data_IF_380763769381
#
_entry.id   IF_380763769381
#
_cell.length_a   1.000
_cell.length_b   1.000
_cell.length_c   1.000
_cell.angle_alpha   90.00
_cell.angle_beta   90.00
_cell.angle_gamma   90.00
#
_symmetry.space_group_name_H-M   'P 1'
#
loop_
_entity.id
_entity.type
_entity.pdbx_description
1 polymer ?
2 non-polymer ?
3 non-polymer ?
4 non-polymer ?
5 non-polymer ?
6 non-polymer ?
7 water ?
#
# COMPACT_ATOMS: atom_id res chain seq x y z
N UNK A 16 -4.33 -27.85 20.99
CA UNK A 16 -3.92 -26.47 20.71
C UNK A 16 -3.31 -25.82 21.96
N UNK A 17 -2.09 -25.32 21.79
CA UNK A 17 -1.29 -24.81 22.90
C UNK A 17 -1.15 -23.31 22.79
N UNK A 18 -1.54 -22.59 23.83
CA UNK A 18 -1.35 -21.15 23.86
C UNK A 18 0.08 -20.84 24.31
N UNK A 19 0.78 -20.03 23.53
CA UNK A 19 2.18 -19.72 23.82
C UNK A 19 2.35 -18.28 24.29
N UNK A 20 1.24 -17.56 24.45
CA UNK A 20 1.29 -16.17 24.85
C UNK A 20 0.68 -15.95 26.24
N UNK A 21 1.25 -15.02 27.00
CA UNK A 21 0.73 -14.72 28.34
C UNK A 21 -0.65 -14.07 28.26
N UNK A 22 -1.42 -14.16 29.34
CA UNK A 22 -2.71 -13.49 29.41
C UNK A 22 -2.47 -12.00 29.58
N UNK A 23 -3.48 -11.19 29.31
CA UNK A 23 -3.34 -9.75 29.43
C UNK A 23 -3.06 -9.37 30.89
N UNK A 24 -3.66 -10.12 31.81
CA UNK A 24 -3.42 -9.89 33.24
C UNK A 24 -1.96 -10.12 33.58
N UNK A 25 -1.36 -11.12 32.94
CA UNK A 25 0.05 -11.42 33.15
C UNK A 25 0.93 -10.32 32.56
N UNK A 26 0.53 -9.81 31.40
CA UNK A 26 1.28 -8.73 30.75
C UNK A 26 1.26 -7.50 31.64
N UNK A 27 0.09 -7.18 32.17
CA UNK A 27 -0.10 -6.00 33.00
C UNK A 27 0.72 -6.12 34.30
N UNK A 28 0.64 -7.29 34.92
CA UNK A 28 1.36 -7.52 36.17
C UNK A 28 2.87 -7.35 35.95
N UNK A 29 3.34 -7.77 34.79
CA UNK A 29 4.76 -7.66 34.45
C UNK A 29 5.18 -6.21 34.29
N UNK A 30 4.29 -5.37 33.77
CA UNK A 30 4.58 -3.95 33.56
C UNK A 30 4.62 -3.18 34.88
N UNK A 31 3.99 -3.74 35.92
CA UNK A 31 3.87 -3.04 37.19
C UNK A 31 5.13 -3.14 38.05
N UNK A 32 6.10 -3.93 37.60
CA UNK A 32 7.40 -3.99 38.28
C UNK A 32 7.99 -2.59 38.42
N UNK A 40 13.09 -9.69 38.72
CA UNK A 40 12.11 -10.70 38.34
C UNK A 40 12.35 -11.18 36.92
N UNK A 41 11.70 -12.30 36.56
CA UNK A 41 11.86 -12.89 35.24
C UNK A 41 11.10 -12.09 34.16
N UNK A 42 11.63 -12.12 32.94
CA UNK A 42 11.03 -11.42 31.81
C UNK A 42 9.92 -12.27 31.20
N UNK A 43 8.95 -11.63 30.55
CA UNK A 43 7.94 -12.38 29.80
C UNK A 43 8.39 -12.53 28.34
N UNK A 44 9.03 -11.51 27.79
CA UNK A 44 9.62 -11.62 26.46
C UNK A 44 10.82 -10.69 26.23
N UNK A 45 11.61 -11.02 25.21
CA UNK A 45 12.74 -10.19 24.80
C UNK A 45 12.23 -9.04 23.94
N UNK A 46 12.23 -7.84 24.50
CA UNK A 46 11.70 -6.68 23.81
C UNK A 46 12.74 -6.03 22.89
N UNK A 47 14.01 -6.38 23.10
CA UNK A 47 15.03 -6.10 22.09
C UNK A 47 14.62 -6.89 20.87
N UNK A 48 14.52 -6.23 19.72
CA UNK A 48 14.09 -6.91 18.51
C UNK A 48 15.05 -6.65 17.36
N UNK A 49 15.28 -7.67 16.53
CA UNK A 49 16.20 -7.49 15.41
C UNK A 49 15.65 -6.44 14.44
N UNK A 50 16.38 -5.35 14.23
CA UNK A 50 15.91 -4.23 13.40
C UNK A 50 15.95 -4.55 11.91
N UNK A 51 14.96 -4.04 11.16
CA UNK A 51 14.80 -4.35 9.73
C UNK A 51 15.98 -3.88 8.88
N UNK A 52 16.25 -4.60 7.80
CA UNK A 52 17.30 -4.24 6.86
C UNK A 52 16.96 -4.81 5.49
N UNK A 53 17.44 -4.15 4.41
CA UNK A 53 17.10 -4.65 3.07
C UNK A 53 17.87 -5.94 2.75
N UNK A 54 17.17 -6.95 2.24
CA UNK A 54 17.80 -8.26 2.05
C UNK A 54 18.92 -8.22 1.02
N UNK A 55 19.91 -9.08 1.17
CA UNK A 55 20.95 -9.22 0.17
C UNK A 55 20.34 -9.94 -1.04
N UNK A 56 21.08 -9.99 -2.13
CA UNK A 56 20.57 -10.63 -3.35
C UNK A 56 20.18 -12.08 -3.05
N UNK A 57 18.99 -12.49 -3.51
CA UNK A 57 18.47 -13.82 -3.23
C UNK A 57 19.45 -14.96 -3.51
N UNK A 58 19.27 -16.06 -2.79
CA UNK A 58 20.01 -17.28 -3.05
C UNK A 58 19.01 -18.41 -3.28
N UNK A 59 19.26 -19.25 -4.29
CA UNK A 59 20.44 -19.24 -5.16
C UNK A 59 20.37 -18.16 -6.23
N UNK A 60 21.54 -17.71 -6.71
CA UNK A 60 21.59 -16.72 -7.79
C UNK A 60 21.06 -17.30 -9.09
N UNK A 61 20.57 -16.44 -9.99
CA UNK A 61 20.02 -16.87 -11.27
C UNK A 61 21.00 -16.62 -12.39
N UNK A 62 21.13 -17.59 -13.32
CA UNK A 62 21.98 -17.38 -14.49
C UNK A 62 21.33 -16.46 -15.51
N UNK A 63 22.10 -16.01 -16.49
CA UNK A 63 21.60 -15.08 -17.50
C UNK A 63 20.36 -15.59 -18.22
N UNK A 64 20.27 -16.90 -18.40
CA UNK A 64 19.17 -17.48 -19.17
C UNK A 64 17.84 -17.53 -18.42
N UNK A 65 17.86 -17.11 -17.15
CA UNK A 65 16.63 -17.07 -16.36
C UNK A 65 16.25 -15.64 -15.95
N UNK A 66 16.82 -14.64 -16.61
CA UNK A 66 16.59 -13.25 -16.22
C UNK A 66 15.47 -12.57 -17.01
N UNK A 67 14.89 -13.29 -17.98
CA UNK A 67 13.75 -12.75 -18.73
C UNK A 67 12.60 -13.76 -18.74
N UNK A 68 12.07 -14.09 -17.56
CA UNK A 68 11.04 -15.13 -17.41
C UNK A 68 9.70 -14.73 -18.02
N UNK A 69 8.92 -15.71 -18.50
CA UNK A 69 7.58 -15.43 -19.00
C UNK A 69 6.65 -15.05 -17.86
N UNK A 70 5.58 -14.32 -18.16
CA UNK A 70 4.68 -13.84 -17.13
C UNK A 70 3.64 -14.89 -16.78
N UNK A 71 3.47 -15.19 -15.49
CA UNK A 71 2.38 -16.09 -15.09
C UNK A 71 1.05 -15.56 -15.62
N UNK A 72 0.32 -16.40 -16.35
CA UNK A 72 -0.89 -15.95 -17.04
C UNK A 72 -2.10 -16.83 -16.75
N UNK A 73 -3.26 -16.19 -16.71
CA UNK A 73 -4.53 -16.91 -16.61
C UNK A 73 -5.37 -16.47 -17.80
N UNK A 74 -5.88 -17.42 -18.57
CA UNK A 74 -6.64 -17.10 -19.77
C UNK A 74 -8.12 -17.40 -19.54
N UNK A 75 -8.88 -16.34 -19.25
CA UNK A 75 -10.30 -16.48 -18.95
C UNK A 75 -11.15 -16.46 -20.21
N UNK A 76 -12.24 -17.22 -20.20
CA UNK A 76 -13.16 -17.28 -21.32
C UNK A 76 -14.60 -17.09 -20.85
N UNK A 77 -14.96 -17.78 -19.78
CA UNK A 77 -16.32 -17.73 -19.24
C UNK A 77 -16.35 -17.05 -17.87
N UNK A 78 -17.51 -16.52 -17.50
CA UNK A 78 -17.69 -15.90 -16.20
C UNK A 78 -17.27 -16.85 -15.08
N UNK A 79 -17.58 -18.13 -15.26
CA UNK A 79 -17.31 -19.15 -14.26
C UNK A 79 -15.81 -19.36 -14.05
N UNK A 80 -15.03 -19.16 -15.12
CA UNK A 80 -13.58 -19.29 -15.02
C UNK A 80 -13.00 -18.32 -13.99
N UNK A 81 -13.60 -17.14 -13.89
CA UNK A 81 -13.10 -16.10 -12.99
C UNK A 81 -13.33 -16.46 -11.52
N UNK A 82 -14.33 -17.29 -11.26
CA UNK A 82 -14.68 -17.66 -9.90
C UNK A 82 -14.14 -19.04 -9.51
N UNK A 83 -13.34 -19.61 -10.40
CA UNK A 83 -12.67 -20.88 -10.12
C UNK A 83 -11.74 -20.68 -8.93
N UNK A 84 -11.96 -21.43 -7.83
CA UNK A 84 -11.21 -21.23 -6.58
C UNK A 84 -9.69 -21.24 -6.69
N UNK A 85 -9.11 -22.15 -7.49
CA UNK A 85 -7.65 -22.16 -7.62
C UNK A 85 -7.07 -20.85 -8.17
N UNK A 86 -7.91 -19.97 -8.70
CA UNK A 86 -7.44 -18.69 -9.23
C UNK A 86 -6.75 -17.88 -8.13
N UNK A 87 -7.43 -17.75 -7.00
CA UNK A 87 -6.91 -17.00 -5.86
C UNK A 87 -5.52 -17.49 -5.48
N UNK A 88 -5.37 -18.81 -5.41
CA UNK A 88 -4.13 -19.43 -4.94
C UNK A 88 -2.99 -19.21 -5.93
N UNK A 89 -3.31 -19.20 -7.23
CA UNK A 89 -2.30 -18.99 -8.25
C UNK A 89 -1.75 -17.57 -8.14
N UNK A 90 -2.64 -16.60 -7.89
CA UNK A 90 -2.23 -15.20 -7.82
C UNK A 90 -1.43 -14.92 -6.55
N UNK A 91 -1.82 -15.56 -5.45
CA UNK A 91 -1.19 -15.31 -4.14
C UNK A 91 0.09 -16.12 -3.95
N UNK A 92 0.29 -17.12 -4.80
CA UNK A 92 1.50 -17.93 -4.75
C UNK A 92 2.75 -17.04 -4.73
N UNK A 93 3.57 -17.14 -3.67
CA UNK A 93 4.76 -16.28 -3.57
C UNK A 93 5.72 -16.41 -4.74
N UNK A 94 5.73 -17.57 -5.40
CA UNK A 94 6.61 -17.79 -6.54
C UNK A 94 6.16 -17.07 -7.80
N UNK A 95 4.93 -16.54 -7.78
CA UNK A 95 4.42 -15.74 -8.89
C UNK A 95 4.38 -14.26 -8.50
N UNK A 96 5.40 -13.49 -8.90
CA UNK A 96 5.49 -12.08 -8.49
C UNK A 96 4.37 -11.25 -9.06
N UNK A 97 3.88 -11.65 -10.24
CA UNK A 97 2.79 -10.97 -10.91
C UNK A 97 2.00 -12.00 -11.69
N UNK A 98 0.70 -11.78 -11.82
CA UNK A 98 -0.15 -12.60 -12.67
C UNK A 98 -0.97 -11.69 -13.56
N UNK A 99 -1.00 -11.98 -14.86
CA UNK A 99 -1.88 -11.24 -15.74
C UNK A 99 -3.07 -12.15 -16.06
N UNK A 100 -4.27 -11.64 -15.81
CA UNK A 100 -5.50 -12.37 -16.07
C UNK A 100 -6.09 -11.87 -17.37
N UNK A 101 -5.82 -12.61 -18.45
CA UNK A 101 -6.26 -12.23 -19.78
C UNK A 101 -7.78 -12.38 -19.93
N UNK A 102 -8.40 -11.39 -20.56
CA UNK A 102 -9.80 -11.47 -20.92
C UNK A 102 -10.75 -11.39 -19.74
N UNK A 103 -10.31 -10.76 -18.66
CA UNK A 103 -11.13 -10.70 -17.45
C UNK A 103 -12.42 -9.91 -17.67
N UNK A 104 -12.30 -8.72 -18.25
CA UNK A 104 -13.47 -7.86 -18.43
C UNK A 104 -14.51 -8.54 -19.32
N UNK A 105 -14.03 -9.17 -20.39
CA UNK A 105 -14.92 -9.84 -21.33
C UNK A 105 -15.65 -11.02 -20.69
N UNK A 106 -14.93 -11.79 -19.88
CA UNK A 106 -15.48 -12.98 -19.25
C UNK A 106 -16.59 -12.63 -18.26
N UNK A 107 -16.43 -11.49 -17.57
CA UNK A 107 -17.43 -11.04 -16.60
C UNK A 107 -18.40 -10.06 -17.26
N UNK A 108 -18.17 -9.77 -18.53
CA UNK A 108 -18.96 -8.77 -19.23
C UNK A 108 -19.04 -7.48 -18.44
N UNK A 109 -17.89 -7.04 -17.91
CA UNK A 109 -17.77 -5.73 -17.31
C UNK A 109 -17.93 -4.67 -18.39
N UNK A 110 -18.64 -3.60 -18.08
CA UNK A 110 -18.76 -2.48 -19.01
C UNK A 110 -17.65 -1.47 -18.74
N UNK A 111 -16.55 -1.61 -19.47
CA UNK A 111 -15.42 -0.70 -19.34
C UNK A 111 -15.79 0.69 -19.85
N UNK A 112 -16.88 0.78 -20.60
CA UNK A 112 -17.38 2.05 -21.07
C UNK A 112 -17.69 3.01 -19.94
N UNK A 113 -18.07 2.46 -18.79
CA UNK A 113 -18.35 3.27 -17.61
C UNK A 113 -17.12 4.04 -17.16
N UNK A 114 -15.95 3.60 -17.59
CA UNK A 114 -14.68 4.24 -17.20
C UNK A 114 -13.98 4.93 -18.37
N UNK A 115 -14.67 5.09 -19.49
CA UNK A 115 -14.11 5.83 -20.60
C UNK A 115 -14.04 7.30 -20.24
N UNK A 116 -13.13 8.02 -20.87
CA UNK A 116 -12.95 9.45 -20.59
C UNK A 116 -14.23 10.22 -20.88
N UNK A 117 -14.92 9.86 -21.96
CA UNK A 117 -16.18 10.51 -22.31
C UNK A 117 -17.19 10.39 -21.17
N UNK A 118 -17.36 9.17 -20.65
CA UNK A 118 -18.29 8.92 -19.57
C UNK A 118 -17.87 9.64 -18.29
N UNK A 119 -16.57 9.70 -18.04
CA UNK A 119 -16.04 10.34 -16.85
C UNK A 119 -16.30 11.85 -16.89
N UNK A 120 -16.08 12.46 -18.05
CA UNK A 120 -16.32 13.89 -18.21
C UNK A 120 -17.79 14.22 -17.96
N UNK A 121 -18.68 13.38 -18.49
CA UNK A 121 -20.11 13.59 -18.32
C UNK A 121 -20.53 13.44 -16.86
N UNK A 122 -19.92 12.49 -16.16
CA UNK A 122 -20.25 12.23 -14.77
C UNK A 122 -19.81 13.37 -13.84
N UNK A 123 -18.53 13.69 -13.85
CA UNK A 123 -17.98 14.73 -12.98
C UNK A 123 -16.88 15.53 -13.65
N UNK A 124 -17.25 16.50 -14.48
CA UNK A 124 -16.27 17.16 -15.34
C UNK A 124 -15.29 18.07 -14.59
N UNK A 125 -15.66 18.49 -13.38
CA UNK A 125 -14.79 19.36 -12.59
C UNK A 125 -13.97 18.58 -11.57
N UNK A 126 -14.09 17.26 -11.59
CA UNK A 126 -13.37 16.41 -10.64
C UNK A 126 -11.86 16.63 -10.77
N UNK A 127 -11.15 16.57 -9.65
CA UNK A 127 -9.73 16.88 -9.66
C UNK A 127 -8.89 15.74 -10.23
N UNK A 128 -7.82 16.11 -10.91
CA UNK A 128 -6.88 15.17 -11.50
C UNK A 128 -5.48 15.64 -11.14
N UNK A 129 -4.67 14.77 -10.55
CA UNK A 129 -3.28 15.11 -10.34
C UNK A 129 -2.54 14.86 -11.65
N UNK A 130 -1.70 15.81 -12.04
CA UNK A 130 -0.99 15.72 -13.31
C UNK A 130 0.50 15.59 -13.06
N UNK A 131 1.11 14.61 -13.74
CA UNK A 131 2.56 14.47 -13.71
C UNK A 131 3.09 14.80 -15.11
N UNK A 132 3.88 15.86 -15.19
CA UNK A 132 4.47 16.27 -16.44
C UNK A 132 5.83 15.61 -16.58
N UNK A 133 6.02 14.89 -17.67
CA UNK A 133 7.20 14.08 -17.88
C UNK A 133 7.73 14.26 -19.29
N UNK A 134 8.89 13.69 -19.56
CA UNK A 134 9.43 13.64 -20.92
C UNK A 134 9.08 12.31 -21.57
N UNK A 135 8.60 12.36 -22.80
CA UNK A 135 8.37 11.16 -23.57
C UNK A 135 9.71 10.49 -23.80
N UNK A 136 9.85 9.28 -23.26
CA UNK A 136 11.11 8.54 -23.32
C UNK A 136 10.97 7.40 -24.32
N UNK A 137 12.09 7.00 -24.95
CA UNK A 137 12.05 5.94 -25.94
C UNK A 137 11.99 4.55 -25.32
N UNK A 138 11.05 3.74 -25.78
CA UNK A 138 10.96 2.33 -25.38
C UNK A 138 11.04 2.14 -23.87
N UNK A 139 12.00 1.34 -23.43
CA UNK A 139 12.12 0.96 -22.02
C UNK A 139 13.22 1.76 -21.32
N UNK A 140 13.68 2.82 -21.98
CA UNK A 140 14.86 3.56 -21.52
C UNK A 140 14.48 4.85 -20.83
N UNK A 141 15.37 5.37 -20.01
CA UNK A 141 15.23 6.69 -19.42
C UNK A 141 16.53 7.46 -19.55
N UNK A 142 16.51 8.56 -20.29
CA UNK A 142 17.70 9.39 -20.50
C UNK A 142 17.58 10.71 -19.75
N UNK A 143 18.71 11.30 -19.41
CA UNK A 143 18.72 12.65 -18.86
C UNK A 143 18.06 13.54 -19.91
N UNK A 144 17.66 14.77 -19.52
CA UNK A 144 16.85 15.61 -20.41
C UNK A 144 17.58 16.07 -21.67
N UNK A 145 18.91 16.03 -21.68
CA UNK A 145 19.69 16.46 -22.85
C UNK A 145 19.86 15.32 -23.86
N UNK A 146 19.52 14.10 -23.46
CA UNK A 146 19.60 12.96 -24.34
C UNK A 146 21.01 12.41 -24.45
N UNK A 147 21.83 12.69 -23.44
CA UNK A 147 23.23 12.29 -23.46
C UNK A 147 23.46 10.87 -22.93
N UNK A 148 22.80 10.52 -21.82
CA UNK A 148 23.04 9.24 -21.18
C UNK A 148 21.82 8.70 -20.43
N UNK A 149 21.77 7.39 -20.25
CA UNK A 149 20.72 6.74 -19.47
C UNK A 149 20.91 7.04 -17.98
N UNK A 150 19.85 7.49 -17.32
CA UNK A 150 19.89 7.72 -15.88
C UNK A 150 18.69 7.07 -15.19
N UNK A 151 18.76 6.94 -13.87
CA UNK A 151 17.68 6.34 -13.11
C UNK A 151 16.62 7.37 -12.73
N UNK A 152 17.02 8.62 -12.54
CA UNK A 152 16.05 9.62 -12.09
C UNK A 152 14.98 9.91 -13.14
N UNK A 153 13.72 9.74 -12.72
CA UNK A 153 12.57 9.93 -13.59
C UNK A 153 11.92 11.28 -13.29
N UNK A 154 12.03 12.22 -14.22
CA UNK A 154 11.45 13.54 -14.05
C UNK A 154 9.93 13.47 -14.16
N UNK A 155 9.25 13.83 -13.08
CA UNK A 155 7.80 13.77 -13.04
C UNK A 155 7.27 14.84 -12.10
N UNK A 156 6.88 15.98 -12.66
CA UNK A 156 6.52 17.15 -11.85
C UNK A 156 5.01 17.29 -11.64
N UNK A 157 4.62 17.66 -10.43
CA UNK A 157 3.22 17.63 -10.03
C UNK A 157 2.49 18.95 -10.27
N UNK A 158 1.27 18.83 -10.78
CA UNK A 158 0.33 19.94 -10.86
C UNK A 158 -1.08 19.35 -10.69
N UNK A 159 -2.11 20.18 -10.84
CA UNK A 159 -3.47 19.68 -10.71
C UNK A 159 -4.41 20.38 -11.70
N UNK A 160 -5.34 19.61 -12.24
CA UNK A 160 -6.30 20.12 -13.21
C UNK A 160 -7.65 19.45 -12.96
N UNK A 161 -8.57 19.60 -13.90
CA UNK A 161 -9.87 18.94 -13.81
C UNK A 161 -9.93 17.80 -14.83
N UNK A 162 -10.91 16.91 -14.66
CA UNK A 162 -11.10 15.83 -15.61
C UNK A 162 -11.42 16.40 -16.99
N UNK A 163 -12.23 17.45 -17.02
CA UNK A 163 -12.64 18.03 -18.29
C UNK A 163 -11.42 18.51 -19.06
N UNK A 164 -10.50 19.14 -18.37
CA UNK A 164 -9.33 19.72 -19.02
C UNK A 164 -8.29 18.66 -19.38
N UNK A 165 -8.15 17.62 -18.56
CA UNK A 165 -7.23 16.56 -18.93
C UNK A 165 -7.81 15.74 -20.08
N UNK A 166 -9.13 15.54 -20.05
CA UNK A 166 -9.81 14.80 -21.11
C UNK A 166 -9.62 15.48 -22.45
N UNK A 167 -9.67 16.82 -22.43
CA UNK A 167 -9.45 17.60 -23.63
C UNK A 167 -8.04 17.38 -24.16
N UNK A 168 -7.08 17.32 -23.25
CA UNK A 168 -5.68 17.11 -23.62
C UNK A 168 -5.43 15.70 -24.17
N UNK A 169 -6.02 14.71 -23.51
CA UNK A 169 -5.85 13.31 -23.91
C UNK A 169 -6.40 13.12 -25.32
N UNK A 170 -7.58 13.68 -25.57
CA UNK A 170 -8.26 13.54 -26.85
C UNK A 170 -7.52 14.25 -27.97
N UNK A 171 -6.95 15.42 -27.67
CA UNK A 171 -6.26 16.19 -28.69
C UNK A 171 -4.88 15.61 -28.97
N UNK A 172 -4.28 15.00 -27.95
CA UNK A 172 -2.99 14.33 -28.10
C UNK A 172 -3.14 13.22 -29.12
N UNK A 173 -4.25 12.51 -29.04
CA UNK A 173 -4.52 11.40 -29.95
C UNK A 173 -4.80 11.89 -31.38
N UNK A 174 -5.64 12.90 -31.51
CA UNK A 174 -5.95 13.45 -32.83
C UNK A 174 -4.68 13.96 -33.51
N UNK A 175 -3.80 14.54 -32.70
CA UNK A 175 -2.52 15.05 -33.18
C UNK A 175 -1.66 13.93 -33.75
N UNK A 176 -1.79 12.74 -33.16
CA UNK A 176 -0.99 11.59 -33.59
C UNK A 176 -1.48 11.05 -34.93
N UNK A 177 -2.78 11.16 -35.17
CA UNK A 177 -3.34 10.75 -36.46
C UNK A 177 -2.77 11.61 -37.58
N UNK A 178 -2.10 12.70 -37.19
CA UNK A 178 -1.51 13.63 -38.13
C UNK A 178 0.01 13.63 -38.01
N UNK A 208 16.13 16.43 -26.38
CA UNK A 208 15.19 16.73 -27.45
C UNK A 208 13.92 15.89 -27.34
N UNK A 209 13.40 15.75 -26.13
CA UNK A 209 12.18 14.97 -25.89
C UNK A 209 10.96 15.87 -25.79
N UNK A 210 9.83 15.40 -26.31
CA UNK A 210 8.58 16.14 -26.21
C UNK A 210 8.00 15.96 -24.81
N UNK A 211 7.35 17.01 -24.31
CA UNK A 211 6.74 16.96 -22.98
C UNK A 211 5.33 16.39 -23.04
N UNK A 212 5.01 15.49 -22.10
CA UNK A 212 3.68 14.92 -22.01
C UNK A 212 3.13 15.06 -20.59
N UNK A 213 1.83 14.82 -20.45
CA UNK A 213 1.18 14.94 -19.15
C UNK A 213 0.36 13.68 -18.86
N UNK A 214 0.42 13.26 -17.60
CA UNK A 214 -0.11 11.98 -17.16
C UNK A 214 -1.11 12.25 -16.03
N UNK A 215 -2.38 11.93 -16.26
CA UNK A 215 -3.39 12.07 -15.23
C UNK A 215 -3.36 10.90 -14.27
N UNK A 216 -3.09 11.17 -13.00
CA UNK A 216 -2.83 10.09 -12.06
C UNK A 216 -3.58 10.30 -10.73
N UNK A 217 -3.74 9.21 -9.99
CA UNK A 217 -4.30 9.27 -8.65
C UNK A 217 -5.64 9.99 -8.60
N UNK A 218 -6.49 9.76 -9.60
CA UNK A 218 -7.81 10.35 -9.62
C UNK A 218 -8.75 9.59 -8.68
N UNK A 219 -9.36 10.34 -7.75
CA UNK A 219 -10.05 9.75 -6.61
C UNK A 219 -11.48 9.31 -6.94
N UNK A 220 -11.70 8.00 -7.02
CA UNK A 220 -13.03 7.45 -7.29
C UNK A 220 -13.68 6.89 -6.02
N UNK A 221 -13.43 7.54 -4.89
CA UNK A 221 -13.90 7.03 -3.60
C UNK A 221 -15.37 7.37 -3.30
N UNK A 222 -15.86 8.47 -3.87
CA UNK A 222 -17.19 8.96 -3.55
C UNK A 222 -18.29 8.22 -4.31
N UNK A 223 -19.01 7.36 -3.60
CA UNK A 223 -20.05 6.53 -4.22
C UNK A 223 -21.23 7.34 -4.75
N UNK A 224 -21.32 8.60 -4.34
CA UNK A 224 -22.41 9.46 -4.79
C UNK A 224 -22.09 10.14 -6.12
N UNK A 225 -20.80 10.20 -6.45
CA UNK A 225 -20.39 10.74 -7.74
C UNK A 225 -20.10 9.62 -8.76
N UNK A 226 -19.78 8.44 -8.26
CA UNK A 226 -19.33 7.34 -9.10
C UNK A 226 -20.15 6.06 -8.89
N UNK A 227 -21.44 6.21 -8.62
CA UNK A 227 -22.26 5.08 -8.21
C UNK A 227 -22.24 3.92 -9.20
N UNK A 228 -22.44 4.20 -10.48
CA UNK A 228 -22.49 3.15 -11.49
C UNK A 228 -21.12 2.53 -11.70
N UNK A 229 -20.08 3.37 -11.64
CA UNK A 229 -18.71 2.91 -11.80
C UNK A 229 -18.36 1.90 -10.72
N UNK A 230 -18.53 2.29 -9.46
CA UNK A 230 -18.17 1.44 -8.34
C UNK A 230 -19.04 0.19 -8.29
N UNK A 231 -20.30 0.31 -8.70
CA UNK A 231 -21.19 -0.85 -8.69
C UNK A 231 -20.74 -1.88 -9.71
N UNK A 232 -20.17 -1.41 -10.81
CA UNK A 232 -19.72 -2.33 -11.85
C UNK A 232 -18.64 -3.27 -11.30
N UNK A 233 -17.87 -2.79 -10.32
CA UNK A 233 -16.74 -3.54 -9.80
C UNK A 233 -17.16 -4.60 -8.77
N UNK A 234 -18.42 -4.61 -8.35
CA UNK A 234 -18.89 -5.64 -7.44
C UNK A 234 -19.09 -6.96 -8.18
N UNK A 235 -18.93 -6.93 -9.50
CA UNK A 235 -19.03 -8.14 -10.31
C UNK A 235 -17.75 -8.99 -10.22
N UNK A 236 -16.66 -8.39 -9.75
CA UNK A 236 -15.39 -9.10 -9.65
C UNK A 236 -15.47 -10.22 -8.62
N UNK A 237 -14.66 -11.28 -8.80
CA UNK A 237 -14.57 -12.29 -7.75
C UNK A 237 -14.04 -11.69 -6.46
N UNK A 238 -14.37 -12.31 -5.33
CA UNK A 238 -14.08 -11.73 -4.02
C UNK A 238 -12.60 -11.36 -3.85
N UNK A 239 -11.70 -12.19 -4.36
CA UNK A 239 -10.29 -12.02 -4.04
C UNK A 239 -9.65 -10.79 -4.66
N UNK A 240 -10.31 -10.17 -5.63
CA UNK A 240 -9.80 -8.90 -6.20
C UNK A 240 -10.69 -7.70 -5.92
N UNK A 241 -11.79 -7.89 -5.21
CA UNK A 241 -12.71 -6.79 -4.94
C UNK A 241 -12.10 -5.71 -4.04
N UNK A 242 -12.58 -4.48 -4.20
CA UNK A 242 -12.12 -3.36 -3.38
C UNK A 242 -12.49 -3.59 -1.92
N UNK A 243 -13.68 -4.16 -1.71
CA UNK A 243 -14.15 -4.48 -0.36
C UNK A 243 -14.54 -5.95 -0.29
N UNK A 244 -14.03 -6.65 0.72
CA UNK A 244 -14.45 -8.02 1.00
C UNK A 244 -14.00 -8.45 2.38
N UNK A 245 -14.66 -9.45 2.93
CA UNK A 245 -14.35 -9.94 4.27
C UNK A 245 -12.93 -10.51 4.32
N UNK A 246 -12.46 -11.02 3.19
CA UNK A 246 -11.14 -11.62 3.14
C UNK A 246 -10.04 -10.65 2.73
N UNK A 247 -10.35 -9.35 2.81
CA UNK A 247 -9.39 -8.31 2.47
C UNK A 247 -8.99 -7.54 3.72
N UNK A 248 -7.72 -7.62 4.08
CA UNK A 248 -7.21 -6.94 5.27
C UNK A 248 -7.56 -5.46 5.27
N UNK A 249 -7.50 -4.83 4.11
CA UNK A 249 -7.73 -3.39 4.02
C UNK A 249 -9.19 -3.03 4.29
N UNK A 250 -10.09 -4.00 4.17
CA UNK A 250 -11.49 -3.78 4.51
C UNK A 250 -11.70 -3.79 6.03
N UNK A 251 -10.65 -4.11 6.77
CA UNK A 251 -10.74 -4.18 8.23
C UNK A 251 -10.05 -3.00 8.90
N UNK A 252 -9.53 -2.08 8.10
CA UNK A 252 -8.86 -0.90 8.63
C UNK A 252 -9.87 -0.02 9.38
N UNK A 253 -11.10 0.00 8.90
CA UNK A 253 -12.17 0.72 9.59
C UNK A 253 -12.39 2.13 9.06
N UNK A 254 -11.50 2.58 8.19
CA UNK A 254 -11.62 3.91 7.59
C UNK A 254 -10.96 3.95 6.22
N UNK A 255 -11.15 5.06 5.52
CA UNK A 255 -10.69 5.19 4.15
C UNK A 255 -9.19 5.44 4.09
N UNK A 256 -8.51 4.64 3.27
CA UNK A 256 -7.14 4.90 2.89
C UNK A 256 -7.13 5.10 1.37
N UNK A 257 -7.13 6.36 0.94
CA UNK A 257 -7.33 6.69 -0.47
C UNK A 257 -6.38 5.95 -1.39
N UNK A 258 -6.93 5.31 -2.42
CA UNK A 258 -6.13 4.63 -3.42
C UNK A 258 -5.79 3.19 -3.05
N UNK A 259 -6.00 2.84 -1.78
CA UNK A 259 -5.77 1.47 -1.34
C UNK A 259 -7.07 0.73 -1.15
N UNK A 260 -7.93 1.19 -0.23
CA UNK A 260 -9.25 0.57 -0.11
C UNK A 260 -10.32 1.42 -0.76
N UNK A 261 -9.89 2.31 -1.66
CA UNK A 261 -10.80 2.98 -2.58
C UNK A 261 -10.16 2.98 -3.97
N UNK A 262 -10.99 3.14 -4.99
CA UNK A 262 -10.53 3.02 -6.36
C UNK A 262 -9.83 4.30 -6.82
N UNK A 263 -8.72 4.11 -7.52
CA UNK A 263 -7.96 5.18 -8.11
C UNK A 263 -8.00 5.01 -9.63
N UNK A 264 -8.15 6.10 -10.37
CA UNK A 264 -8.16 6.03 -11.82
C UNK A 264 -6.99 6.80 -12.41
N UNK A 265 -6.49 6.29 -13.53
CA UNK A 265 -5.40 6.91 -14.27
C UNK A 265 -5.92 7.25 -15.65
N UNK A 266 -5.57 8.43 -16.16
CA UNK A 266 -5.85 8.78 -17.55
C UNK A 266 -4.50 9.04 -18.21
N UNK A 267 -4.21 8.31 -19.28
CA UNK A 267 -2.85 8.29 -19.83
C UNK A 267 -2.77 8.66 -21.30
N UNK A 268 -1.63 9.21 -21.68
CA UNK A 268 -1.24 9.31 -23.08
C UNK A 268 0.02 8.46 -23.24
N UNK A 269 0.36 8.09 -24.49
CA UNK A 269 1.55 7.27 -24.70
C UNK A 269 2.78 7.86 -24.00
N UNK A 270 3.49 7.02 -23.25
CA UNK A 270 4.69 7.45 -22.55
C UNK A 270 4.47 7.79 -21.08
N UNK A 271 3.21 7.83 -20.65
CA UNK A 271 2.89 8.14 -19.26
C UNK A 271 3.42 7.05 -18.34
N UNK A 272 4.33 7.40 -17.44
CA UNK A 272 5.02 6.43 -16.62
C UNK A 272 4.72 6.53 -15.13
N UNK A 273 4.52 5.36 -14.52
CA UNK A 273 4.56 5.24 -13.07
C UNK A 273 5.90 4.60 -12.74
N UNK A 274 6.81 5.36 -12.11
CA UNK A 274 8.15 4.85 -11.88
C UNK A 274 8.19 3.78 -10.79
N UNK A 275 9.36 3.19 -10.57
CA UNK A 275 9.54 2.04 -9.70
C UNK A 275 9.03 2.23 -8.29
N UNK A 276 8.36 1.20 -7.77
CA UNK A 276 7.90 1.24 -6.40
C UNK A 276 7.40 -0.11 -5.93
N UNK A 277 7.29 -0.24 -4.62
CA UNK A 277 6.48 -1.29 -4.02
C UNK A 277 5.25 -0.60 -3.47
N UNK A 278 4.14 -1.30 -3.43
CA UNK A 278 2.92 -0.75 -2.86
C UNK A 278 3.15 -0.33 -1.42
N UNK A 279 2.31 0.57 -0.92
CA UNK A 279 2.33 0.93 0.48
C UNK A 279 2.23 -0.31 1.36
N UNK A 280 3.19 -0.45 2.28
CA UNK A 280 3.23 -1.58 3.20
C UNK A 280 3.10 -2.93 2.49
N UNK A 281 3.61 -2.99 1.27
CA UNK A 281 3.72 -4.24 0.53
C UNK A 281 2.40 -4.95 0.26
N UNK A 282 1.31 -4.19 0.20
CA UNK A 282 0.02 -4.79 -0.11
C UNK A 282 -0.09 -5.11 -1.59
N UNK A 283 -0.83 -6.17 -1.91
CA UNK A 283 -1.05 -6.56 -3.29
C UNK A 283 -1.79 -5.45 -4.01
N UNK A 284 -1.65 -5.41 -5.34
CA UNK A 284 -2.33 -4.40 -6.14
C UNK A 284 -3.15 -5.07 -7.23
N UNK A 285 -4.25 -4.43 -7.61
CA UNK A 285 -5.12 -4.89 -8.67
C UNK A 285 -5.26 -3.75 -9.65
N UNK A 286 -5.10 -4.03 -10.95
CA UNK A 286 -5.16 -2.99 -11.97
C UNK A 286 -5.88 -3.51 -13.21
N UNK A 287 -6.92 -2.80 -13.64
CA UNK A 287 -7.61 -3.15 -14.87
C UNK A 287 -7.41 -2.05 -15.90
N UNK A 288 -6.98 -2.42 -17.10
CA UNK A 288 -6.82 -1.48 -18.19
C UNK A 288 -8.16 -1.26 -18.89
N UNK A 289 -8.61 -0.01 -18.93
CA UNK A 289 -9.88 0.33 -19.56
C UNK A 289 -9.76 0.39 -21.08
N UNK A 290 -8.58 0.75 -21.56
CA UNK A 290 -8.35 0.92 -22.99
C UNK A 290 -8.56 2.36 -23.40
N UNK A 291 -8.53 2.64 -24.71
CA UNK A 291 -8.40 1.63 -25.78
C UNK A 291 -6.98 1.12 -26.02
N UNK A 292 -5.96 1.78 -25.46
CA UNK A 292 -4.58 1.41 -25.70
C UNK A 292 -4.03 0.43 -24.67
N UNK A 293 -2.79 -0.02 -24.87
CA UNK A 293 -2.16 -0.99 -23.99
C UNK A 293 -1.20 -0.32 -23.01
N UNK A 294 -0.88 -1.03 -21.92
CA UNK A 294 0.18 -0.62 -21.00
C UNK A 294 1.27 -1.66 -21.00
N UNK A 295 2.50 -1.24 -20.70
CA UNK A 295 3.61 -2.16 -20.57
C UNK A 295 4.10 -2.17 -19.13
N UNK A 296 4.25 -3.37 -18.58
CA UNK A 296 4.63 -3.55 -17.19
C UNK A 296 6.02 -4.16 -17.06
N UNK A 297 6.77 -3.68 -16.07
CA UNK A 297 8.07 -4.24 -15.72
C UNK A 297 8.01 -4.65 -14.26
N UNK A 298 8.41 -5.89 -13.98
CA UNK A 298 8.19 -6.47 -12.66
C UNK A 298 9.44 -7.21 -12.17
N UNK A 299 9.77 -7.00 -10.90
CA UNK A 299 10.90 -7.66 -10.26
C UNK A 299 10.39 -8.29 -8.97
N UNK A 300 10.79 -9.54 -8.69
CA UNK A 300 10.26 -10.22 -7.50
C UNK A 300 10.63 -9.51 -6.20
N UNK A 301 9.77 -9.66 -5.20
CA UNK A 301 9.92 -9.00 -3.91
C UNK A 301 11.32 -9.21 -3.33
N UNK A 302 11.86 -10.41 -3.48
CA UNK A 302 13.13 -10.77 -2.86
C UNK A 302 14.31 -9.95 -3.33
N UNK A 303 14.14 -9.23 -4.44
CA UNK A 303 15.21 -8.43 -5.02
C UNK A 303 15.13 -6.95 -4.65
N UNK A 304 14.24 -6.59 -3.73
CA UNK A 304 14.03 -5.16 -3.43
C UNK A 304 15.26 -4.55 -2.76
N UNK A 305 16.04 -5.37 -2.05
CA UNK A 305 17.27 -4.91 -1.46
C UNK A 305 18.27 -4.52 -2.53
N UNK A 306 18.35 -5.33 -3.59
CA UNK A 306 19.25 -5.04 -4.70
C UNK A 306 18.84 -3.74 -5.38
N UNK A 307 17.54 -3.54 -5.56
CA UNK A 307 17.03 -2.33 -6.18
C UNK A 307 17.24 -1.13 -5.27
N UNK A 308 17.13 -1.34 -3.96
CA UNK A 308 17.38 -0.27 -3.01
C UNK A 308 18.82 0.21 -3.14
N UNK A 309 19.73 -0.74 -3.35
CA UNK A 309 21.15 -0.40 -3.48
C UNK A 309 21.42 0.35 -4.77
N UNK A 310 20.78 -0.07 -5.87
CA UNK A 310 20.90 0.66 -7.13
C UNK A 310 20.45 2.10 -6.94
N UNK A 311 19.33 2.29 -6.26
CA UNK A 311 18.81 3.62 -6.04
C UNK A 311 19.84 4.48 -5.32
N UNK A 312 20.36 3.98 -4.21
CA UNK A 312 21.34 4.70 -3.41
C UNK A 312 22.59 5.07 -4.22
N UNK A 313 23.06 4.14 -5.04
CA UNK A 313 24.26 4.36 -5.84
C UNK A 313 24.03 5.47 -6.88
N UNK A 314 22.77 5.65 -7.27
CA UNK A 314 22.40 6.73 -8.18
C UNK A 314 21.86 7.95 -7.45
N UNK A 315 22.15 8.02 -6.15
CA UNK A 315 21.74 9.14 -5.31
C UNK A 315 20.23 9.36 -5.34
N UNK A 316 19.49 8.26 -5.25
CA UNK A 316 18.03 8.31 -5.26
C UNK A 316 17.48 7.57 -4.06
N UNK A 317 16.32 8.00 -3.58
CA UNK A 317 15.68 7.33 -2.46
C UNK A 317 14.75 6.24 -2.97
N UNK A 318 14.93 5.03 -2.48
CA UNK A 318 14.15 3.88 -2.93
C UNK A 318 12.67 4.06 -2.64
N UNK A 319 12.33 4.36 -1.39
CA UNK A 319 10.94 4.42 -0.96
C UNK A 319 10.16 5.64 -1.49
N UNK A 320 10.81 6.79 -1.53
CA UNK A 320 10.12 8.06 -1.80
C UNK A 320 10.59 8.73 -3.09
N UNK A 321 11.64 8.18 -3.70
CA UNK A 321 12.23 8.79 -4.88
C UNK A 321 11.51 8.41 -6.16
N UNK A 322 11.88 9.07 -7.25
CA UNK A 322 11.29 8.83 -8.55
C UNK A 322 12.35 8.23 -9.47
N UNK A 323 12.26 6.93 -9.72
CA UNK A 323 13.30 6.24 -10.47
C UNK A 323 12.73 5.23 -11.48
N UNK A 324 13.39 5.16 -12.63
CA UNK A 324 13.04 4.22 -13.69
C UNK A 324 14.27 3.36 -13.98
N UNK A 325 14.25 2.10 -13.55
CA UNK A 325 15.45 1.25 -13.63
C UNK A 325 16.04 1.14 -15.03
N UNK A 326 17.36 1.10 -15.08
CA UNK A 326 18.07 0.79 -16.33
C UNK A 326 18.11 -0.72 -16.47
N UNK A 327 17.42 -1.25 -17.48
CA UNK A 327 17.31 -2.70 -17.65
C UNK A 327 18.67 -3.37 -17.84
N UNK A 328 19.62 -2.64 -18.41
CA UNK A 328 20.97 -3.18 -18.61
C UNK A 328 21.68 -3.37 -17.27
N UNK A 329 21.45 -2.46 -16.34
CA UNK A 329 21.98 -2.59 -14.99
C UNK A 329 21.42 -3.81 -14.28
N UNK A 330 20.11 -4.03 -14.41
CA UNK A 330 19.47 -5.17 -13.74
C UNK A 330 19.99 -6.48 -14.29
N UNK A 331 20.07 -6.58 -15.62
CA UNK A 331 20.55 -7.79 -16.26
C UNK A 331 21.96 -8.15 -15.80
N UNK A 332 22.81 -7.15 -15.65
CA UNK A 332 24.19 -7.42 -15.27
C UNK A 332 24.32 -7.79 -13.79
N UNK A 333 23.32 -7.41 -12.99
CA UNK A 333 23.30 -7.80 -11.58
C UNK A 333 22.47 -9.06 -11.35
N UNK A 334 22.11 -9.74 -12.44
CA UNK A 334 21.35 -10.98 -12.34
C UNK A 334 20.02 -10.80 -11.62
N UNK A 335 19.33 -9.70 -11.93
CA UNK A 335 17.99 -9.45 -11.42
C UNK A 335 16.99 -9.83 -12.49
N UNK A 336 16.08 -10.78 -12.19
CA UNK A 336 15.12 -11.17 -13.22
C UNK A 336 14.05 -10.10 -13.41
N UNK A 337 13.65 -9.86 -14.66
CA UNK A 337 12.60 -8.89 -14.96
C UNK A 337 11.49 -9.56 -15.78
N UNK A 338 10.29 -9.53 -15.21
CA UNK A 338 9.09 -9.91 -15.93
C UNK A 338 8.60 -8.71 -16.72
N UNK A 339 8.41 -8.88 -18.02
CA UNK A 339 8.00 -7.77 -18.87
C UNK A 339 6.84 -8.24 -19.75
N UNK A 340 5.75 -7.50 -19.73
CA UNK A 340 4.58 -7.89 -20.51
C UNK A 340 3.67 -6.71 -20.84
N UNK A 341 2.72 -6.96 -21.73
CA UNK A 341 1.76 -5.95 -22.14
C UNK A 341 0.41 -6.28 -21.55
N UNK A 342 -0.23 -5.28 -20.95
CA UNK A 342 -1.59 -5.39 -20.44
C UNK A 342 -2.54 -4.74 -21.44
N UNK A 343 -3.41 -5.54 -22.03
CA UNK A 343 -4.36 -5.04 -23.03
C UNK A 343 -5.62 -4.55 -22.33
N UNK A 344 -6.47 -3.82 -23.07
CA UNK A 344 -7.76 -3.43 -22.48
C UNK A 344 -8.52 -4.66 -21.99
N UNK A 345 -9.05 -4.61 -20.77
CA UNK A 345 -9.82 -5.72 -20.23
C UNK A 345 -9.01 -6.71 -19.43
N UNK A 346 -7.68 -6.62 -19.52
CA UNK A 346 -6.80 -7.50 -18.75
C UNK A 346 -6.60 -6.96 -17.35
N UNK A 347 -6.60 -7.86 -16.37
CA UNK A 347 -6.37 -7.49 -14.98
C UNK A 347 -4.96 -7.91 -14.59
N UNK A 348 -4.21 -6.99 -13.99
CA UNK A 348 -2.88 -7.31 -13.48
C UNK A 348 -2.93 -7.41 -11.96
N UNK A 349 -2.48 -8.55 -11.44
CA UNK A 349 -2.35 -8.78 -10.02
C UNK A 349 -0.88 -8.66 -9.63
N UNK A 350 -0.57 -7.67 -8.81
CA UNK A 350 0.79 -7.48 -8.30
C UNK A 350 0.86 -8.12 -6.92
N UNK A 351 1.68 -9.15 -6.78
CA UNK A 351 1.77 -9.88 -5.52
C UNK A 351 2.47 -9.05 -4.46
N UNK A 352 2.44 -9.52 -3.21
CA UNK A 352 2.89 -8.73 -2.08
C UNK A 352 4.37 -8.36 -2.18
N UNK A 353 4.65 -7.07 -2.17
CA UNK A 353 6.02 -6.57 -2.19
C UNK A 353 6.69 -6.63 -3.54
N UNK A 354 5.96 -7.03 -4.58
CA UNK A 354 6.53 -7.08 -5.92
C UNK A 354 6.91 -5.68 -6.39
N UNK A 355 8.14 -5.52 -6.85
CA UNK A 355 8.61 -4.23 -7.34
C UNK A 355 8.19 -4.07 -8.80
N UNK A 356 7.65 -2.91 -9.16
CA UNK A 356 7.18 -2.72 -10.53
C UNK A 356 7.18 -1.26 -10.98
N UNK A 357 7.21 -1.10 -12.30
CA UNK A 357 7.03 0.21 -12.92
C UNK A 357 6.26 0.02 -14.23
N UNK A 358 5.61 1.07 -14.71
CA UNK A 358 4.60 0.93 -15.76
C UNK A 358 4.65 2.11 -16.72
N UNK A 359 4.31 1.87 -17.97
CA UNK A 359 4.18 2.95 -18.95
C UNK A 359 3.06 2.67 -19.94
N UNK A 360 2.33 3.70 -20.32
CA UNK A 360 1.31 3.56 -21.34
C UNK A 360 1.99 3.45 -22.69
N UNK A 361 1.56 2.50 -23.50
CA UNK A 361 2.02 2.41 -24.88
C UNK A 361 1.06 3.19 -25.78
N UNK A 362 -0.23 3.11 -25.46
CA UNK A 362 -1.24 3.83 -26.22
C UNK A 362 -1.95 4.86 -25.35
N UNK A 363 -3.12 5.28 -25.80
CA UNK A 363 -3.98 6.15 -25.00
C UNK A 363 -4.94 5.24 -24.27
N UNK A 364 -4.96 5.32 -22.95
CA UNK A 364 -5.82 4.44 -22.16
C UNK A 364 -6.07 4.99 -20.77
N UNK A 365 -7.11 4.49 -20.11
CA UNK A 365 -7.30 4.72 -18.69
C UNK A 365 -7.08 3.41 -17.95
N UNK A 366 -6.71 3.49 -16.68
CA UNK A 366 -6.60 2.31 -15.84
C UNK A 366 -7.33 2.58 -14.54
N UNK A 367 -7.81 1.53 -13.87
CA UNK A 367 -8.29 1.68 -12.51
C UNK A 367 -7.50 0.71 -11.65
N UNK A 368 -7.30 1.05 -10.38
CA UNK A 368 -6.45 0.25 -9.54
C UNK A 368 -6.75 0.50 -8.07
N UNK A 369 -6.46 -0.51 -7.26
CA UNK A 369 -6.62 -0.41 -5.82
C UNK A 369 -5.78 -1.52 -5.20
N UNK A 370 -5.73 -1.59 -3.88
CA UNK A 370 -4.96 -2.63 -3.21
C UNK A 370 -5.87 -3.66 -2.55
N UNK A 371 -5.33 -4.84 -2.31
CA UNK A 371 -6.00 -5.82 -1.47
C UNK A 371 -4.94 -6.48 -0.60
N UNK A 372 -5.34 -6.95 0.57
CA UNK A 372 -4.46 -7.73 1.41
C UNK A 372 -5.07 -9.08 1.67
N UNK A 373 -4.58 -10.12 0.99
CA UNK A 373 -5.05 -11.46 1.29
C UNK A 373 -4.86 -11.79 2.76
N UNK A 374 -5.77 -12.57 3.34
CA UNK A 374 -5.67 -12.96 4.73
C UNK A 374 -4.68 -14.10 4.86
N UNK A 375 -3.39 -13.78 4.74
CA UNK A 375 -2.36 -14.81 4.78
C UNK A 375 -1.17 -14.36 5.61
N UNK A 376 -0.46 -15.33 6.17
CA UNK A 376 0.75 -15.06 6.92
C UNK A 376 1.74 -14.27 6.06
N UNK A 377 1.85 -14.63 4.79
CA UNK A 377 2.82 -13.99 3.91
C UNK A 377 2.54 -12.49 3.76
N UNK A 378 1.29 -12.13 3.49
CA UNK A 378 0.91 -10.72 3.33
C UNK A 378 1.12 -9.93 4.63
N UNK A 379 0.65 -10.50 5.74
CA UNK A 379 0.74 -9.79 7.01
C UNK A 379 2.20 -9.57 7.39
N UNK A 380 3.01 -10.60 7.18
CA UNK A 380 4.44 -10.53 7.52
C UNK A 380 5.14 -9.43 6.74
N UNK A 381 4.90 -9.40 5.43
CA UNK A 381 5.51 -8.39 4.57
C UNK A 381 5.03 -6.98 4.92
N UNK A 382 3.76 -6.85 5.30
CA UNK A 382 3.19 -5.55 5.66
C UNK A 382 3.81 -5.04 6.95
N UNK A 383 4.01 -5.94 7.91
CA UNK A 383 4.60 -5.55 9.19
C UNK A 383 6.08 -5.21 9.00
N UNK A 384 6.79 -5.97 8.17
CA UNK A 384 8.20 -5.71 7.92
C UNK A 384 8.40 -4.33 7.32
N UNK A 385 7.57 -3.98 6.34
CA UNK A 385 7.68 -2.67 5.70
C UNK A 385 7.27 -1.57 6.69
N UNK A 386 6.32 -1.89 7.55
CA UNK A 386 5.89 -0.96 8.60
C UNK A 386 7.08 -0.61 9.50
N UNK A 387 7.86 -1.62 9.87
CA UNK A 387 9.01 -1.42 10.76
C UNK A 387 10.14 -0.70 10.04
N UNK A 388 10.37 -1.07 8.78
CA UNK A 388 11.41 -0.45 7.97
C UNK A 388 11.10 1.02 7.76
N UNK A 389 9.82 1.31 7.51
CA UNK A 389 9.37 2.69 7.32
C UNK A 389 9.69 3.52 8.57
N UNK A 390 9.44 2.96 9.75
CA UNK A 390 9.72 3.67 10.99
C UNK A 390 11.19 4.06 11.06
N UNK A 391 12.06 3.13 10.68
CA UNK A 391 13.50 3.37 10.73
C UNK A 391 13.92 4.43 9.71
N UNK A 392 13.16 4.53 8.62
CA UNK A 392 13.48 5.48 7.56
C UNK A 392 12.68 6.77 7.67
N UNK A 393 11.94 6.93 8.75
CA UNK A 393 11.02 8.05 8.91
C UNK A 393 10.20 8.28 7.65
N UNK A 394 9.63 7.19 7.14
CA UNK A 394 8.69 7.24 6.03
C UNK A 394 7.33 6.82 6.54
N UNK A 395 6.29 7.54 6.15
CA UNK A 395 4.96 7.25 6.66
C UNK A 395 4.40 5.93 6.12
N UNK A 396 3.91 5.10 7.03
CA UNK A 396 3.17 3.89 6.65
C UNK A 396 1.71 4.28 6.43
N UNK A 397 1.29 4.23 5.17
CA UNK A 397 -0.06 4.64 4.81
C UNK A 397 -1.09 3.68 5.39
N UNK A 398 -0.69 2.44 5.62
CA UNK A 398 -1.55 1.49 6.31
C UNK A 398 -1.12 1.47 7.77
N UNK A 399 -2.01 1.89 8.68
CA UNK A 399 -1.66 1.91 10.10
C UNK A 399 -1.72 0.49 10.68
N UNK A 400 -0.60 -0.22 10.67
CA UNK A 400 -0.61 -1.66 10.95
C UNK A 400 -1.00 -2.01 12.38
N UNK A 401 -0.76 -1.11 13.33
CA UNK A 401 -1.14 -1.39 14.71
C UNK A 401 -2.67 -1.27 14.83
N UNK A 402 -3.22 -0.15 14.38
CA UNK A 402 -4.66 0.06 14.37
C UNK A 402 -5.35 -1.11 13.68
N UNK A 403 -4.84 -1.48 12.51
CA UNK A 403 -5.41 -2.57 11.72
C UNK A 403 -5.33 -3.90 12.46
N UNK A 404 -4.18 -4.20 13.07
CA UNK A 404 -4.00 -5.47 13.74
C UNK A 404 -5.02 -5.64 14.85
N UNK A 405 -5.29 -4.57 15.58
CA UNK A 405 -6.26 -4.62 16.67
C UNK A 405 -7.69 -4.78 16.13
N UNK A 406 -7.96 -4.20 14.96
CA UNK A 406 -9.26 -4.42 14.31
C UNK A 406 -9.41 -5.84 13.79
N UNK A 407 -8.32 -6.40 13.29
CA UNK A 407 -8.33 -7.78 12.81
C UNK A 407 -8.66 -8.69 13.98
N UNK A 408 -8.14 -8.35 15.15
CA UNK A 408 -8.35 -9.18 16.34
C UNK A 408 -9.80 -9.11 16.81
N UNK A 409 -10.44 -7.96 16.60
CA UNK A 409 -11.85 -7.80 16.96
C UNK A 409 -12.77 -8.52 15.98
N UNK A 410 -12.41 -8.50 14.71
CA UNK A 410 -13.33 -8.93 13.64
C UNK A 410 -13.14 -10.35 13.09
N UNK A 411 -11.90 -10.83 13.06
CA UNK A 411 -11.57 -12.00 12.26
C UNK A 411 -11.24 -13.23 13.08
N UNK A 412 -11.85 -14.36 12.72
CA UNK A 412 -11.51 -15.64 13.31
C UNK A 412 -10.40 -16.27 12.47
N UNK A 413 -9.17 -16.15 12.96
CA UNK A 413 -8.00 -16.62 12.22
C UNK A 413 -7.73 -18.08 12.52
N UNK A 414 -7.84 -18.93 11.50
CA UNK A 414 -7.70 -20.37 11.67
C UNK A 414 -6.29 -20.87 11.36
N UNK A 415 -5.50 -20.09 10.64
CA UNK A 415 -4.15 -20.49 10.29
C UNK A 415 -3.19 -20.15 11.43
N UNK A 416 -2.53 -21.17 11.99
CA UNK A 416 -1.65 -20.97 13.16
C UNK A 416 -0.56 -19.92 12.95
N UNK A 417 0.09 -19.93 11.79
CA UNK A 417 1.21 -19.03 11.53
C UNK A 417 0.76 -17.58 11.50
N UNK A 418 -0.35 -17.30 10.81
CA UNK A 418 -0.89 -15.96 10.74
C UNK A 418 -1.39 -15.52 12.11
N UNK A 419 -2.07 -16.42 12.81
CA UNK A 419 -2.60 -16.12 14.13
C UNK A 419 -1.47 -15.70 15.07
N UNK A 420 -0.36 -16.43 15.04
CA UNK A 420 0.75 -16.13 15.94
C UNK A 420 1.36 -14.77 15.64
N UNK A 421 1.43 -14.41 14.37
CA UNK A 421 2.00 -13.11 13.98
C UNK A 421 1.15 -11.98 14.52
N UNK A 422 -0.17 -12.09 14.38
CA UNK A 422 -1.06 -11.05 14.83
C UNK A 422 -1.04 -10.94 16.35
N UNK A 423 -1.20 -12.07 17.03
CA UNK A 423 -1.21 -12.09 18.49
C UNK A 423 0.11 -11.55 19.04
N UNK A 424 1.20 -11.81 18.34
CA UNK A 424 2.50 -11.29 18.74
C UNK A 424 2.51 -9.77 18.66
N UNK A 425 1.99 -9.24 17.56
CA UNK A 425 1.86 -7.79 17.41
C UNK A 425 1.00 -7.22 18.52
N UNK A 426 -0.08 -7.89 18.87
CA UNK A 426 -0.98 -7.41 19.92
C UNK A 426 -0.24 -7.39 21.25
N UNK A 427 0.60 -8.40 21.47
CA UNK A 427 1.36 -8.51 22.71
C UNK A 427 2.36 -7.37 22.85
N UNK A 428 3.12 -7.13 21.79
CA UNK A 428 4.15 -6.10 21.82
C UNK A 428 3.53 -4.72 22.06
N UNK A 429 2.41 -4.45 21.42
CA UNK A 429 1.79 -3.13 21.53
C UNK A 429 0.99 -2.98 22.83
N UNK A 430 0.39 -4.07 23.30
CA UNK A 430 -0.31 -4.02 24.58
C UNK A 430 0.71 -3.70 25.67
N UNK A 431 1.86 -4.35 25.60
CA UNK A 431 2.93 -4.13 26.57
C UNK A 431 3.48 -2.72 26.49
N UNK A 432 3.67 -2.21 25.28
CA UNK A 432 4.18 -0.86 25.08
C UNK A 432 3.21 0.17 25.64
N UNK A 433 1.91 -0.06 25.47
CA UNK A 433 0.90 0.89 25.93
C UNK A 433 0.85 0.95 27.46
N UNK A 434 0.89 -0.22 28.11
CA UNK A 434 0.80 -0.28 29.57
C UNK A 434 2.09 0.24 30.20
N UNK A 435 3.22 0.00 29.52
CA UNK A 435 4.50 0.49 29.99
C UNK A 435 4.49 2.02 29.98
N UNK A 436 4.03 2.60 28.88
CA UNK A 436 3.93 4.06 28.77
C UNK A 436 2.97 4.62 29.81
N UNK A 437 1.82 3.98 29.96
CA UNK A 437 0.80 4.44 30.90
C UNK A 437 1.36 4.48 32.33
N UNK A 438 2.11 3.45 32.69
CA UNK A 438 2.67 3.34 34.04
C UNK A 438 3.72 4.41 34.27
N UNK A 439 4.49 4.74 33.24
CA UNK A 439 5.53 5.75 33.35
C UNK A 439 4.92 7.14 33.56
N UNK A 440 3.87 7.44 32.81
CA UNK A 440 3.19 8.72 32.94
C UNK A 440 2.58 8.86 34.34
N UNK A 441 1.93 7.81 34.81
CA UNK A 441 1.31 7.82 36.14
C UNK A 441 2.37 8.02 37.23
N UNK A 442 3.56 7.45 37.02
CA UNK A 442 4.63 7.54 38.00
C UNK A 442 5.30 8.90 37.95
N UNK A 443 5.22 9.57 36.79
CA UNK A 443 5.77 10.91 36.65
C UNK A 443 4.74 11.96 37.02
N UNK A 444 3.57 11.49 37.48
CA UNK A 444 2.51 12.37 37.91
C UNK A 444 1.82 13.09 36.78
N UNK A 445 2.07 12.65 35.54
CA UNK A 445 1.39 13.19 34.39
C UNK A 445 0.02 12.56 34.23
N UNK A 446 -1.02 13.38 34.15
CA UNK A 446 -2.38 12.87 34.08
C UNK A 446 -2.76 12.45 32.66
N UNK A 447 -3.73 11.55 32.57
CA UNK A 447 -4.19 11.05 31.28
C UNK A 447 -5.67 11.39 31.08
N UNK A 448 -5.94 12.22 30.07
CA UNK A 448 -7.30 12.65 29.78
C UNK A 448 -8.03 11.66 28.89
N UNK A 449 -9.18 11.17 29.36
CA UNK A 449 -10.00 10.35 28.50
C UNK A 449 -10.48 11.18 27.32
N UNK A 450 -10.19 10.68 26.12
CA UNK A 450 -10.60 11.36 24.90
C UNK A 450 -11.53 10.45 24.11
N UNK A 451 -11.17 9.18 24.01
CA UNK A 451 -11.95 8.21 23.28
C UNK A 451 -11.82 8.44 21.80
N UNK A 452 -12.70 7.80 21.03
CA UNK A 452 -12.71 7.99 19.58
C UNK A 452 -14.03 7.49 19.00
N UNK A 453 -14.36 7.96 17.81
CA UNK A 453 -15.50 7.44 17.07
C UNK A 453 -15.03 6.14 16.43
N UNK A 454 -15.96 5.24 16.12
CA UNK A 454 -15.61 3.93 15.59
C UNK A 454 -14.94 4.03 14.21
N UNK A 455 -15.35 5.01 13.41
CA UNK A 455 -14.78 5.20 12.08
C UNK A 455 -13.59 6.15 12.07
N UNK A 456 -13.14 6.56 13.25
CA UNK A 456 -12.06 7.53 13.34
C UNK A 456 -10.76 6.94 12.81
N UNK A 457 -10.10 7.65 11.89
CA UNK A 457 -8.82 7.19 11.33
C UNK A 457 -7.74 7.04 12.39
N UNK A 458 -6.69 6.28 12.08
CA UNK A 458 -5.52 6.23 12.94
C UNK A 458 -4.82 7.58 12.87
N UNK A 459 -4.11 7.96 13.93
CA UNK A 459 -3.39 9.23 13.95
C UNK A 459 -1.90 9.00 13.79
N UNK A 460 -1.22 9.97 13.19
CA UNK A 460 0.21 9.90 12.98
C UNK A 460 0.86 11.13 13.58
N UNK A 461 2.14 11.02 13.90
CA UNK A 461 2.87 12.14 14.47
C UNK A 461 3.08 13.23 13.42
N UNK A 462 2.77 14.46 13.78
CA UNK A 462 2.88 15.58 12.85
C UNK A 462 4.34 15.88 12.52
N UNK A 463 5.26 15.33 13.32
CA UNK A 463 6.68 15.56 13.12
C UNK A 463 7.33 14.44 12.30
N UNK A 464 7.30 13.21 12.83
CA UNK A 464 8.01 12.10 12.21
C UNK A 464 7.06 11.17 11.44
N UNK A 465 5.77 11.39 11.58
CA UNK A 465 4.75 10.66 10.81
C UNK A 465 4.60 9.19 11.21
N UNK A 466 5.15 8.82 12.36
CA UNK A 466 4.95 7.47 12.89
C UNK A 466 3.50 7.33 13.34
N UNK A 467 2.94 6.12 13.23
CA UNK A 467 1.61 5.88 13.77
C UNK A 467 1.65 6.06 15.29
N UNK A 468 0.64 6.74 15.83
CA UNK A 468 0.53 6.94 17.28
C UNK A 468 -0.76 6.29 17.76
N UNK A 469 -0.60 5.24 18.55
CA UNK A 469 -1.71 4.39 18.95
C UNK A 469 -2.07 4.56 20.43
N UNK A 470 -3.34 4.88 20.69
CA UNK A 470 -3.89 4.84 22.04
C UNK A 470 -3.56 6.05 22.92
N UNK A 471 -2.35 6.57 22.82
CA UNK A 471 -1.96 7.71 23.64
C UNK A 471 -1.39 8.82 22.76
N UNK A 472 -2.14 9.92 22.65
CA UNK A 472 -1.78 11.03 21.78
C UNK A 472 -1.18 12.16 22.59
N UNK A 473 -0.09 12.75 22.09
CA UNK A 473 0.51 13.91 22.73
C UNK A 473 0.18 15.16 21.92
N UNK A 474 -0.47 16.11 22.57
CA UNK A 474 -0.97 17.29 21.91
C UNK A 474 -0.59 18.50 22.76
N UNK A 475 -0.07 19.55 22.14
CA UNK A 475 0.31 20.74 22.91
C UNK A 475 -0.92 21.35 23.53
N UNK A 476 -0.72 22.13 24.60
CA UNK A 476 -1.84 22.75 25.31
C UNK A 476 -2.67 23.65 24.38
N UNK A 477 -1.97 24.46 23.58
CA UNK A 477 -2.64 25.35 22.64
C UNK A 477 -3.49 24.56 21.66
N UNK A 478 -2.93 23.46 21.17
CA UNK A 478 -3.60 22.64 20.16
C UNK A 478 -4.82 21.94 20.72
N UNK A 479 -4.74 21.51 21.97
CA UNK A 479 -5.87 20.85 22.63
C UNK A 479 -7.04 21.80 22.80
N UNK A 480 -6.75 23.01 23.27
CA UNK A 480 -7.78 24.00 23.54
C UNK A 480 -8.52 24.40 22.27
N UNK A 481 -7.78 24.50 21.17
CA UNK A 481 -8.34 24.93 19.90
C UNK A 481 -8.94 23.77 19.12
N UNK A 482 -8.88 22.57 19.69
CA UNK A 482 -9.43 21.37 19.06
C UNK A 482 -8.84 21.16 17.68
N UNK A 483 -7.62 21.64 17.48
CA UNK A 483 -6.90 21.38 16.25
C UNK A 483 -6.20 20.03 16.38
N UNK A 484 -6.02 19.59 17.62
CA UNK A 484 -5.48 18.26 17.93
C UNK A 484 -4.37 17.83 16.98
N UNK A 485 -3.26 18.53 17.02
CA UNK A 485 -2.08 18.18 16.23
C UNK A 485 -1.27 17.16 17.02
N UNK A 486 -1.31 15.91 16.57
CA UNK A 486 -0.76 14.80 17.34
C UNK A 486 0.76 14.71 17.22
N UNK A 487 1.40 14.32 18.31
CA UNK A 487 2.82 14.02 18.36
C UNK A 487 2.97 12.64 18.97
N UNK A 488 4.02 11.91 18.59
CA UNK A 488 4.37 10.69 19.30
C UNK A 488 5.08 11.11 20.57
N UNK A 489 5.35 10.14 21.44
CA UNK A 489 5.98 10.43 22.72
C UNK A 489 7.33 11.09 22.52
N UNK A 490 8.15 10.52 21.65
CA UNK A 490 9.52 10.96 21.45
C UNK A 490 9.60 12.39 20.93
N UNK A 491 8.77 12.72 19.94
CA UNK A 491 8.80 14.04 19.34
C UNK A 491 8.28 15.11 20.29
N UNK A 492 7.36 14.73 21.16
CA UNK A 492 6.86 15.62 22.20
C UNK A 492 7.98 15.96 23.18
N UNK A 493 8.65 14.93 23.68
CA UNK A 493 9.68 15.10 24.69
C UNK A 493 10.86 15.91 24.19
N UNK A 494 11.13 15.86 22.89
CA UNK A 494 12.24 16.62 22.31
C UNK A 494 12.06 18.12 22.51
N UNK A 495 10.81 18.57 22.51
CA UNK A 495 10.51 19.99 22.72
C UNK A 495 10.18 20.29 24.19
N UNK A 496 9.78 19.27 24.93
CA UNK A 496 9.57 19.41 26.37
C UNK A 496 9.91 18.10 27.08
N UNK A 497 11.03 18.10 27.82
CA UNK A 497 11.50 16.90 28.48
C UNK A 497 10.48 16.29 29.42
N UNK A 498 9.84 17.12 30.23
CA UNK A 498 8.88 16.65 31.22
C UNK A 498 7.43 16.81 30.73
N UNK A 499 7.28 17.13 29.46
CA UNK A 499 5.97 17.21 28.82
C UNK A 499 5.12 18.35 29.36
N UNK A 500 5.77 19.40 29.86
CA UNK A 500 5.06 20.55 30.39
C UNK A 500 4.07 21.11 29.39
N UNK A 501 4.48 21.20 28.13
CA UNK A 501 3.69 21.86 27.09
C UNK A 501 2.66 20.94 26.45
N UNK A 502 2.49 19.73 26.98
CA UNK A 502 1.64 18.73 26.34
C UNK A 502 0.56 18.16 27.25
N UNK A 503 -0.54 17.75 26.62
CA UNK A 503 -1.55 16.95 27.30
C UNK A 503 -1.52 15.56 26.66
N UNK A 504 -1.97 14.55 27.40
CA UNK A 504 -1.96 13.19 26.89
C UNK A 504 -3.39 12.67 26.78
N UNK A 505 -3.82 12.40 25.55
CA UNK A 505 -5.18 11.95 25.29
C UNK A 505 -5.20 10.43 25.12
N UNK A 506 -6.15 9.77 25.76
CA UNK A 506 -6.27 8.32 25.67
C UNK A 506 -7.47 7.95 24.80
N UNK A 507 -7.23 7.10 23.79
CA UNK A 507 -8.25 6.70 22.83
C UNK A 507 -9.04 5.50 23.34
N UNK A 508 -8.31 4.48 23.80
CA UNK A 508 -8.89 3.20 24.16
C UNK A 508 -8.80 2.94 25.66
N UNK A 509 -9.84 2.32 26.21
CA UNK A 509 -9.78 1.81 27.58
C UNK A 509 -8.83 0.63 27.61
N UNK A 510 -7.95 0.59 28.60
CA UNK A 510 -7.00 -0.50 28.73
C UNK A 510 -7.76 -1.82 28.92
N UNK A 511 -8.86 -1.76 29.65
CA UNK A 511 -9.71 -2.93 29.87
C UNK A 511 -10.18 -3.48 28.53
N UNK A 512 -10.46 -2.56 27.60
CA UNK A 512 -10.94 -2.91 26.27
C UNK A 512 -9.87 -3.64 25.47
N UNK A 513 -8.65 -3.09 25.46
CA UNK A 513 -7.54 -3.71 24.76
C UNK A 513 -7.22 -5.07 25.36
N UNK A 514 -7.32 -5.17 26.68
CA UNK A 514 -7.00 -6.40 27.38
C UNK A 514 -7.98 -7.51 27.00
N UNK A 515 -9.25 -7.14 26.85
CA UNK A 515 -10.28 -8.09 26.47
C UNK A 515 -10.10 -8.57 25.03
N UNK A 516 -9.84 -7.63 24.11
CA UNK A 516 -9.63 -7.99 22.71
C UNK A 516 -8.47 -8.98 22.61
N UNK A 517 -7.42 -8.70 23.37
CA UNK A 517 -6.23 -9.55 23.36
C UNK A 517 -6.55 -10.97 23.83
N UNK A 518 -7.22 -11.08 24.96
CA UNK A 518 -7.54 -12.38 25.55
C UNK A 518 -8.55 -13.16 24.72
N UNK A 519 -9.41 -12.45 24.00
CA UNK A 519 -10.48 -13.09 23.24
C UNK A 519 -10.02 -13.47 21.84
N UNK A 520 -8.83 -13.04 21.46
CA UNK A 520 -8.25 -13.40 20.17
C UNK A 520 -7.54 -14.75 20.30
N UNK A 521 -8.20 -15.80 19.84
CA UNK A 521 -7.69 -17.15 19.96
C UNK A 521 -7.76 -17.86 18.61
N UNK A 522 -6.89 -18.86 18.43
CA UNK A 522 -6.88 -19.65 17.20
C UNK A 522 -8.27 -20.24 16.97
N UNK A 523 -8.84 -19.95 15.79
CA UNK A 523 -10.18 -20.41 15.44
C UNK A 523 -10.11 -21.80 14.83
N UNK A 524 -11.15 -22.62 15.03
CA UNK A 524 -11.21 -23.96 14.43
C UNK A 524 -11.12 -23.89 12.89
N UNK A 525 -10.50 -24.89 12.27
CA UNK A 525 -10.39 -24.92 10.80
C UNK A 525 -11.75 -25.02 10.12
#
# INVERSE_FOLDING_TARGET
>A
GPGYQDPNSQIIPSMSVSIYPSSAEVLKACRNLGKNGLSNSSILLDKCPPPRPPSSPYPPLPKDKLNPPTPSIYLENKRDAFFPPLHQFCTNPNNPVTVIRGLAGALKLDLGLFSTKTLVEANNEHMVEVRTQLLQPADENWDPTGTKKIWHCESNRSHTTIAKYAQYQASSFQESLREENEKRSHHKDHSDSESTSSDNSGRRRKGPFKTIKFGTNIDLSDDKKWKLQLHELTKLPAFVRVVSAGNLLSHVGHTILGMNTVQLYMKVPGSRTPGHQENNNFCSVNINIGPGDCEWFVVPEGYWGVLNDFCEKNNLNFLMGSWWPNLEDLYEANVPVYRFIQRPGDLVWINAGTVHWVQAIGWCNNIAWNVGPLTACQYKLAVERYEWNKLQSVKSIVPMVHLSWNMARNIKVSDPKLFEMIKYCLLRTLKQCQTLREALIAAGKEIIWHGRTKEEPAHYCSICEVEVFDLLFVTNESNSRKTYIVHCQDCARKTSGNLENFVVLEQYKMEDLMQVYDQFTLAPPLPSASS
#
